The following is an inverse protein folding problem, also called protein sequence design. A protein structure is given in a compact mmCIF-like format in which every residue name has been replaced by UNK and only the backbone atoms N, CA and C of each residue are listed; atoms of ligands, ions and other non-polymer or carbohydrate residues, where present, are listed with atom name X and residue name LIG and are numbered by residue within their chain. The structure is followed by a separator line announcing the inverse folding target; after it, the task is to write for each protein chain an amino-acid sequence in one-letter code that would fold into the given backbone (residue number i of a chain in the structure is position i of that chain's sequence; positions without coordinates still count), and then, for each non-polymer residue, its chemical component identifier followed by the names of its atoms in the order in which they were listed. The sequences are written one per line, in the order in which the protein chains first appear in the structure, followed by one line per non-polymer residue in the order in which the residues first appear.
data_IF_276053583309
#
_entry.id   IF_276053583309
#
_cell.length_a   1.000
_cell.length_b   1.000
_cell.length_c   1.000
_cell.angle_alpha   90.00
_cell.angle_beta   90.00
_cell.angle_gamma   90.00
#
_symmetry.space_group_name_H-M   'P 1'
#
loop_
_entity.id
_entity.type
_entity.pdbx_description
1 polymer ?
#
# COMPACT_ATOMS: atom_id res chain seq x y z
N UNK A 1 -11.14 11.78 -25.54
CA UNK A 1 -9.41 11.15 -25.67
C UNK A 1 -8.36 11.79 -26.14
N UNK A 2 -7.45 12.31 -25.37
CA UNK A 2 -6.23 12.73 -25.65
C UNK A 2 -5.47 11.67 -26.01
N UNK A 3 -4.60 12.18 -26.90
CA UNK A 3 -3.34 10.51 -27.58
C UNK A 3 -2.89 10.62 -26.42
N UNK A 4 -1.71 9.53 -26.79
CA UNK A 4 -0.76 9.39 -26.19
C UNK A 4 0.01 9.92 -25.73
N UNK A 5 0.15 11.04 -24.70
CA UNK A 5 0.79 11.78 -24.74
C UNK A 5 1.50 11.16 -23.34
N UNK A 6 2.94 11.85 -22.50
CA UNK A 6 3.57 11.19 -21.58
C UNK A 6 2.60 11.28 -19.90
N UNK A 7 2.53 9.85 -19.47
CA UNK A 7 1.85 10.74 -18.33
C UNK A 7 2.02 11.91 -17.72
N UNK A 8 1.22 13.00 -16.51
CA UNK A 8 1.83 13.59 -15.98
C UNK A 8 2.28 13.33 -15.00
N UNK A 9 2.98 14.24 -14.28
CA UNK A 9 3.95 14.17 -13.38
C UNK A 9 3.44 15.01 -12.42
N UNK A 10 3.80 14.74 -11.18
CA UNK A 10 3.93 15.58 -9.56
C UNK A 10 4.69 15.95 -8.98
N UNK A 11 4.53 17.15 -8.77
CA UNK A 11 5.40 17.81 -7.60
C UNK A 11 5.64 17.81 -6.28
N UNK A 12 6.42 17.57 -5.47
CA UNK A 12 5.99 17.57 -4.01
C UNK A 12 6.47 18.93 -3.69
N UNK A 13 5.06 19.15 -2.82
CA UNK A 13 5.13 20.88 -2.10
C UNK A 13 5.75 20.48 -0.90
N UNK A 14 5.11 19.31 0.15
CA UNK A 14 5.34 19.26 1.44
C UNK A 14 6.25 18.17 1.74
N UNK A 15 7.42 18.15 1.36
CA UNK A 15 8.29 16.54 1.69
C UNK A 15 8.00 16.09 2.95
N UNK A 16 8.48 17.42 4.60
CA UNK A 16 8.32 16.68 5.37
C UNK A 16 6.91 16.23 5.86
N UNK A 17 5.66 15.82 5.45
CA UNK A 17 4.06 15.27 5.81
C UNK A 17 4.74 13.99 5.67
N UNK A 18 3.65 12.97 6.78
CA UNK A 18 4.30 11.63 6.83
C UNK A 18 4.00 11.02 5.80
N UNK A 19 3.03 11.15 4.63
CA UNK A 19 1.98 10.37 3.70
C UNK A 19 3.58 10.18 2.40
N UNK A 20 4.74 11.72 2.74
CA UNK A 20 5.71 11.93 1.50
C UNK A 20 7.16 11.40 2.04
N UNK A 21 7.15 10.75 3.49
CA UNK A 21 8.52 10.50 4.08
C UNK A 21 9.54 9.74 3.48
N UNK A 22 8.99 8.91 2.64
CA UNK A 22 9.41 7.68 1.62
C UNK A 22 10.25 8.42 0.03
N UNK A 23 9.75 9.78 0.33
CA UNK A 23 10.31 10.60 -0.71
C UNK A 23 11.08 11.67 -0.90
N UNK A 24 11.98 11.18 0.26
CA UNK A 24 13.40 12.72 0.64
C UNK A 24 14.07 12.85 -0.68
N UNK A 25 14.33 11.79 -1.61
CA UNK A 25 15.65 11.60 -2.49
C UNK A 25 14.99 12.54 -3.82
N UNK A 26 13.59 12.93 -3.84
CA UNK A 26 13.30 13.28 -5.60
C UNK A 26 12.22 14.77 -4.81
N UNK A 27 11.90 15.51 -5.63
CA UNK A 27 10.94 16.81 -5.81
C UNK A 27 9.94 16.24 -6.87
N UNK A 28 9.71 15.35 -7.41
CA UNK A 28 8.67 14.65 -8.54
C UNK A 28 8.46 13.55 -8.49
N UNK A 29 7.15 12.91 -8.74
CA UNK A 29 6.57 11.55 -8.77
C UNK A 29 5.87 11.33 -9.62
N UNK A 30 5.78 10.50 -10.29
CA UNK A 30 5.61 10.12 -11.53
C UNK A 30 3.68 9.79 -11.39
N UNK A 31 2.74 10.27 -12.27
CA UNK A 31 1.48 10.60 -12.25
C UNK A 31 0.84 9.54 -13.28
N UNK A 32 -0.59 9.84 -13.18
CA UNK A 32 -1.35 8.97 -13.59
C UNK A 32 -1.56 9.38 -15.45
N UNK A 33 -2.41 8.85 -15.93
CA UNK A 33 -2.96 9.14 -17.49
C UNK A 33 -4.02 10.05 -17.46
N UNK A 34 -4.73 10.21 -16.02
CA UNK A 34 -6.00 11.10 -16.40
C UNK A 34 -6.15 11.58 -15.12
N UNK A 35 -6.82 12.68 -15.04
CA UNK A 35 -7.58 13.16 -13.46
C UNK A 35 -8.49 13.74 -13.46
N UNK A 36 -8.86 13.98 -12.20
CA UNK A 36 -10.66 14.40 -11.49
C UNK A 36 -10.24 15.84 -11.58
N UNK A 37 -10.19 17.33 -11.30
CA UNK A 37 -9.99 18.34 -11.44
C UNK A 37 -10.37 18.94 -9.82
N UNK A 38 -9.72 19.13 -9.15
CA UNK A 38 -10.51 19.66 -7.66
C UNK A 38 -9.91 20.56 -7.23
N UNK A 39 -10.40 20.98 -6.69
CA UNK A 39 -10.07 22.45 -5.80
C UNK A 39 -9.53 22.15 -3.76
N UNK A 40 -8.55 22.28 -3.16
CA UNK A 40 -8.19 22.40 -2.20
C UNK A 40 -8.42 23.63 -1.34
N UNK A 41 -8.84 23.16 0.07
CA UNK A 41 -8.45 24.36 1.08
C UNK A 41 -7.52 24.38 1.74
N UNK A 42 -6.78 24.97 1.57
CA UNK A 42 -4.96 24.46 1.88
C UNK A 42 -3.96 24.34 1.07
N UNK A 43 -3.14 24.63 1.29
CA UNK A 43 -2.07 24.01 1.05
C UNK A 43 -1.95 22.37 0.45
N UNK A 44 -1.88 21.99 -0.80
CA UNK A 44 -1.76 20.48 -1.40
C UNK A 44 -0.52 19.82 -1.00
N UNK A 45 -0.73 19.02 -1.44
CA UNK A 45 1.27 17.60 -1.02
C UNK A 45 1.91 17.89 -2.25
N UNK A 46 0.60 17.24 -3.34
CA UNK A 46 1.18 17.37 -4.25
C UNK A 46 0.73 18.51 -5.56
N UNK A 47 1.34 18.89 -6.58
CA UNK A 47 1.17 20.03 -7.85
C UNK A 47 0.89 18.82 -8.56
N UNK A 48 0.12 19.56 -9.94
CA UNK A 48 0.19 19.27 -11.50
C UNK A 48 1.71 19.77 -11.95
N UNK A 49 2.55 18.91 -12.47
CA UNK A 49 3.53 19.21 -13.91
C UNK A 49 2.63 18.51 -15.23
N UNK A 50 1.69 19.10 -15.70
CA UNK A 50 1.16 19.10 -17.29
C UNK A 50 1.77 18.05 -18.20
N UNK A 51 1.24 17.02 -18.39
CA UNK A 51 1.53 16.36 -19.77
C UNK A 51 2.48 17.20 -20.62
N UNK A 52 3.41 16.39 -20.97
CA UNK A 52 4.41 17.34 -22.56
C UNK A 52 4.80 16.06 -23.30
N UNK A 53 4.51 16.65 -24.38
CA UNK A 53 4.90 16.09 -26.04
C UNK A 53 5.38 14.47 -25.59
N UNK A 54 5.68 13.67 -26.02
CA UNK A 54 6.24 11.94 -26.13
C UNK A 54 7.22 12.14 -27.43
N UNK A 55 7.17 13.26 -28.60
CA UNK A 55 7.76 13.29 -29.77
C UNK A 55 7.43 14.54 -30.41
N UNK A 56 8.32 14.92 -30.87
CA UNK A 56 9.91 14.97 -31.02
C UNK A 56 10.81 15.34 -29.68
N UNK A 57 11.65 14.47 -29.75
CA UNK A 57 12.80 14.79 -28.99
C UNK A 57 12.97 15.80 -28.21
N UNK A 58 12.99 17.25 -29.00
CA UNK A 58 12.97 18.15 -28.40
C UNK A 58 11.84 18.88 -28.11
N UNK A 59 10.76 18.64 -27.72
CA UNK A 59 9.49 18.61 -27.18
C UNK A 59 9.25 17.44 -25.63
N UNK A 60 10.24 16.71 -25.95
CA UNK A 60 10.18 15.50 -24.35
C UNK A 60 10.70 16.43 -23.24
N UNK A 61 9.98 17.37 -22.63
CA UNK A 61 10.07 18.11 -21.35
C UNK A 61 9.19 18.60 -20.71
N UNK A 62 8.92 18.78 -19.66
CA UNK A 62 7.69 19.63 -18.97
C UNK A 62 7.87 21.33 -19.48
N UNK A 63 6.70 21.86 -19.98
CA UNK A 63 6.83 22.98 -20.13
C UNK A 63 6.80 23.68 -19.17
N UNK A 64 6.38 23.70 -17.99
CA UNK A 64 6.50 24.08 -16.60
C UNK A 64 6.96 23.35 -15.73
N UNK A 65 7.46 23.83 -14.39
CA UNK A 65 7.90 22.50 -13.20
C UNK A 65 6.82 22.74 -11.75
N UNK A 66 6.56 23.58 -12.35
CA UNK A 66 5.35 24.06 -11.17
C UNK A 66 3.93 24.45 -11.35
N UNK A 67 2.96 23.96 -10.55
CA UNK A 67 1.16 24.43 -10.66
C UNK A 67 0.48 24.63 -9.47
N UNK A 68 -0.45 25.79 -9.29
CA UNK A 68 -0.67 25.28 -8.03
C UNK A 68 -2.21 24.25 -8.41
N UNK A 69 -2.21 23.30 -9.88
CA UNK A 69 -3.71 22.58 -9.52
C UNK A 69 -3.22 21.22 -8.37
N UNK A 70 -3.81 21.25 -7.47
CA UNK A 70 -4.16 20.27 -6.35
C UNK A 70 -4.07 18.70 -7.40
N UNK A 71 -3.58 18.15 -6.65
CA UNK A 71 -3.19 16.47 -7.19
C UNK A 71 -3.06 15.59 -5.58
N UNK A 72 -2.71 15.61 -4.51
CA UNK A 72 -2.82 15.20 -3.17
C UNK A 72 -3.45 16.20 -2.16
N UNK A 73 -4.16 16.17 -1.34
CA UNK A 73 -5.03 16.79 -0.58
C UNK A 73 -5.28 15.47 0.34
N UNK A 74 -4.54 15.96 1.39
CA UNK A 74 -4.72 15.79 3.22
C UNK A 74 -4.87 16.40 4.01
N UNK A 75 -6.06 15.88 4.43
CA UNK A 75 -6.37 16.87 5.95
C UNK A 75 -6.97 16.32 6.98
N UNK A 76 -7.01 16.96 8.37
CA UNK A 76 -7.36 16.38 9.77
C UNK A 76 -8.39 16.88 10.12
N UNK A 77 -9.72 16.81 10.33
CA UNK A 77 -10.79 17.11 11.60
C UNK A 77 -11.24 16.56 12.77
N UNK A 78 -10.52 16.69 13.54
CA UNK A 78 -10.72 15.88 14.75
C UNK A 78 -10.12 14.94 14.60
N UNK A 79 -10.72 13.50 14.92
CA UNK A 79 -10.22 12.21 14.71
C UNK A 79 -10.34 12.02 13.24
N UNK A 80 -10.89 12.33 12.30
CA UNK A 80 -11.55 12.12 11.53
C UNK A 80 -9.76 12.62 10.03
N UNK A 81 -9.36 11.61 9.23
CA UNK A 81 -8.33 12.25 8.48
C UNK A 81 -8.97 11.38 6.81
N UNK A 82 -8.64 12.12 5.98
CA UNK A 82 -9.33 12.67 4.45
C UNK A 82 -7.57 12.39 3.70
N UNK A 83 -7.85 11.47 2.65
CA UNK A 83 -7.08 11.94 0.96
C UNK A 83 -7.59 11.65 0.37
N UNK A 84 -7.00 12.74 -0.82
CA UNK A 84 -7.99 12.85 -2.24
C UNK A 84 -6.63 12.95 -3.04
N UNK A 85 -6.41 11.56 -3.74
CA UNK A 85 -5.66 11.78 -5.16
C UNK A 85 -6.66 12.36 -6.21
N UNK A 86 -6.05 13.08 -6.61
CA UNK A 86 -6.77 13.49 -8.15
C UNK A 86 -6.93 12.71 -9.50
N UNK A 87 -5.90 11.90 -9.06
CA UNK A 87 -5.22 10.98 -10.32
C UNK A 87 -5.59 9.31 -10.31
N UNK A 88 -5.50 8.87 -11.71
CA UNK A 88 -5.32 7.22 -11.39
C UNK A 88 -4.26 6.90 -11.40
N UNK A 89 -3.72 6.92 -10.26
CA UNK A 89 -2.39 6.56 -9.44
C UNK A 89 -2.37 4.76 -9.09
N UNK A 90 -3.33 4.76 -8.88
CA UNK A 90 -3.61 3.10 -8.53
C UNK A 90 -3.69 2.59 -9.74
N UNK A 91 -4.16 2.77 -10.47
CA UNK A 91 -4.73 2.07 -11.81
C UNK A 91 -3.02 2.34 -13.02
N UNK A 92 -2.44 3.17 -12.29
CA UNK A 92 -1.09 3.31 -13.24
C UNK A 92 -0.36 2.77 -12.56
N UNK A 93 -0.43 2.28 -11.16
CA UNK A 93 0.57 1.34 -10.40
C UNK A 93 0.07 0.04 -11.08
N UNK A 94 -1.02 -0.27 -10.95
CA UNK A 94 -1.30 -1.42 -11.53
C UNK A 94 -0.69 -2.15 -13.13
N UNK A 95 -1.38 -1.06 -13.83
CA UNK A 95 -0.47 -0.91 -15.46
C UNK A 95 1.16 -0.88 -15.31
N UNK A 96 1.92 -0.43 -14.78
CA UNK A 96 3.43 -0.25 -14.98
C UNK A 96 4.05 -0.29 -13.67
N UNK A 97 3.74 -1.26 -12.49
CA UNK A 97 4.18 -1.19 -11.26
C UNK A 97 5.34 -0.43 -11.12
N UNK A 98 4.82 0.72 -11.08
CA UNK A 98 6.37 2.36 -10.46
C UNK A 98 5.93 2.08 -9.32
N UNK A 99 6.88 1.71 -8.51
CA UNK A 99 6.88 2.09 -7.36
C UNK A 99 6.72 3.02 -6.32
N UNK A 100 6.60 4.17 -6.80
CA UNK A 100 6.65 5.77 -6.46
C UNK A 100 4.92 5.67 -5.89
N UNK A 101 4.08 5.01 -7.12
CA UNK A 101 2.67 4.93 -6.86
C UNK A 101 2.03 4.25 -6.01
N UNK A 102 2.67 2.93 -5.75
CA UNK A 102 2.63 2.07 -4.90
C UNK A 102 3.31 2.44 -3.45
N UNK A 103 4.33 3.18 -2.98
CA UNK A 103 4.57 3.79 -2.00
C UNK A 103 3.24 5.03 -1.48
N UNK A 104 3.12 5.58 -2.89
CA UNK A 104 1.91 7.11 -2.27
C UNK A 104 0.53 6.20 -2.09
N UNK A 105 0.56 5.21 -2.56
CA UNK A 105 -0.69 4.73 -1.98
C UNK A 105 -0.79 3.88 -0.81
N UNK A 106 0.45 2.93 0.07
CA UNK A 106 0.63 2.29 0.60
C UNK A 106 0.79 3.67 2.34
N UNK A 107 1.83 5.11 2.08
CA UNK A 107 1.92 5.85 2.78
C UNK A 107 0.43 6.15 2.96
N UNK A 108 -0.16 6.74 2.47
CA UNK A 108 -1.90 7.76 2.50
C UNK A 108 -2.43 6.37 3.24
N UNK A 109 -2.60 5.44 2.92
CA UNK A 109 -3.23 4.50 3.94
C UNK A 109 -2.77 4.35 5.44
N UNK A 110 -1.80 4.06 5.23
CA UNK A 110 -0.99 4.13 6.69
C UNK A 110 -0.95 5.96 7.72
N UNK A 111 -1.24 6.49 7.21
CA UNK A 111 -1.52 7.86 7.53
C UNK A 111 -2.68 8.05 8.08
N UNK A 112 -3.96 7.57 6.74
CA UNK A 112 -5.28 7.23 7.26
C UNK A 112 -5.34 6.67 8.30
N UNK A 113 -5.01 5.13 8.85
CA UNK A 113 -5.22 4.23 9.65
C UNK A 113 -4.30 4.61 11.45
N UNK A 114 -3.47 6.02 11.14
CA UNK A 114 -3.04 6.69 12.03
C UNK A 114 -2.33 5.58 13.37
N UNK A 115 -1.89 4.63 12.93
CA UNK A 115 -1.17 3.47 13.53
C UNK A 115 -2.23 2.17 13.83
N UNK A 116 -3.38 2.30 13.66
CA UNK A 116 -3.92 1.54 13.84
C UNK A 116 -4.69 0.41 12.75
N UNK A 117 -3.60 0.11 12.43
CA UNK A 117 -3.54 -1.08 11.22
C UNK A 117 -3.97 -2.44 12.31
N UNK A 118 -5.44 -3.00 11.70
CA UNK A 118 -5.76 -4.40 12.68
C UNK A 118 -4.63 -5.16 12.67
N UNK A 119 -4.15 -5.47 11.21
CA UNK A 119 -3.17 -6.63 11.12
C UNK A 119 -2.01 -6.07 10.16
N UNK A 120 -0.76 -6.35 10.92
CA UNK A 120 0.67 -6.01 9.69
C UNK A 120 1.41 -6.79 10.10
N UNK A 121 1.70 -7.51 8.87
CA UNK A 121 2.64 -8.78 8.58
C UNK A 121 3.79 -7.42 7.64
N UNK A 122 5.13 -8.34 7.98
CA UNK A 122 6.78 -7.69 7.78
C UNK A 122 7.34 -8.60 7.35
N UNK A 123 7.51 -8.73 6.50
CA UNK A 123 8.35 -10.17 5.35
C UNK A 123 9.17 -9.34 3.97
N UNK A 124 9.48 -10.59 3.22
CA UNK A 124 9.76 -10.45 1.55
C UNK A 124 8.53 -11.11 0.98
N UNK A 125 8.31 -10.64 0.14
CA UNK A 125 7.36 -11.40 -1.33
C UNK A 125 5.93 -10.45 -1.40
N UNK A 126 5.21 -11.18 -2.27
CA UNK A 126 3.92 -9.99 -2.32
C UNK A 126 2.78 -11.14 -1.62
N UNK A 127 2.30 -10.55 -0.82
CA UNK A 127 1.18 -11.53 0.46
C UNK A 127 0.26 -11.16 0.63
N UNK A 128 -0.95 -11.43 -0.27
CA UNK A 128 -2.55 -11.16 0.56
C UNK A 128 -2.82 -11.43 1.86
N UNK A 129 -3.12 -10.96 2.44
CA UNK A 129 -3.62 -10.88 3.92
C UNK A 129 -4.99 -10.49 4.14
N UNK A 130 -5.58 -12.36 4.86
CA UNK A 130 -7.00 -11.64 4.92
C UNK A 130 -7.19 -12.45 6.31
N UNK A 131 -8.21 -11.60 7.35
CA UNK A 131 -8.41 -12.23 8.83
C UNK A 131 -9.78 -11.74 9.05
N UNK A 132 -10.33 -13.01 9.20
CA UNK A 132 -11.72 -13.57 9.95
C UNK A 132 -11.53 -13.80 11.23
N UNK A 133 -12.83 -13.21 11.55
CA UNK A 133 -13.07 -13.74 13.19
C UNK A 133 -14.15 -15.10 13.00
N UNK A 134 -13.86 -16.38 13.67
CA UNK A 134 -14.52 -17.24 13.65
C UNK A 134 -15.04 -17.64 14.99
N UNK A 135 -15.89 -18.90 15.22
CA UNK A 135 -16.34 -18.65 16.31
C UNK A 135 -15.20 -20.03 17.43
N UNK A 136 -14.37 -20.33 17.14
CA UNK A 136 -12.96 -20.39 18.60
C UNK A 136 -12.28 -19.17 18.33
N UNK A 137 -12.58 -18.11 17.35
CA UNK A 137 -11.31 -16.87 17.34
C UNK A 137 -10.77 -16.72 16.02
N UNK A 138 -9.67 -16.61 15.57
CA UNK A 138 -9.31 -15.87 14.35
C UNK A 138 -9.03 -16.89 13.04
N UNK A 139 -8.96 -16.79 12.32
CA UNK A 139 -8.14 -17.11 11.11
C UNK A 139 -7.41 -15.73 9.56
N UNK A 140 -6.17 -16.03 9.90
CA UNK A 140 -5.49 -15.20 8.57
C UNK A 140 -5.01 -15.74 7.87
N UNK A 141 -5.32 -15.73 6.82
CA UNK A 141 -5.27 -16.04 5.45
C UNK A 141 -3.48 -15.43 5.07
N UNK A 142 -2.89 -16.04 4.25
CA UNK A 142 -1.90 -15.79 3.52
C UNK A 142 -1.85 -16.17 2.38
N UNK A 143 -2.03 -15.32 0.92
CA UNK A 143 -2.00 -15.49 -0.35
C UNK A 143 -1.04 -15.29 -1.02
N UNK A 144 0.24 -16.05 -1.22
CA UNK A 144 1.32 -16.05 -2.09
C UNK A 144 1.25 -15.69 -3.67
N UNK A 145 1.74 -14.45 -3.91
CA UNK A 145 1.15 -13.97 -5.17
C UNK A 145 3.00 -13.78 -5.83
N UNK A 146 4.29 -13.93 -4.87
CA UNK A 146 5.04 -13.86 -5.11
C UNK A 146 5.86 -14.59 -6.45
N UNK A 147 5.71 -13.99 -7.53
CA UNK A 147 6.37 -15.00 -8.60
C UNK A 147 7.44 -13.20 -9.74
N UNK A 148 8.52 -13.52 -9.67
CA UNK A 148 9.47 -12.16 -10.51
C UNK A 148 9.21 -12.42 -11.68
N UNK A 149 8.74 -13.67 -12.45
CA UNK A 149 8.24 -13.30 -13.74
C UNK A 149 6.16 -12.88 -14.06
N UNK A 150 6.27 -12.42 -12.63
CA UNK A 150 4.65 -12.50 -12.77
C UNK A 150 4.40 -11.07 -14.19
N UNK A 151 3.37 -11.27 -15.02
CA UNK A 151 2.86 -10.26 -15.92
C UNK A 151 1.51 -10.19 -15.95
N UNK A 152 0.81 -8.63 -16.09
CA UNK A 152 -0.79 -8.86 -16.42
C UNK A 152 -2.01 -9.85 -15.26
N UNK A 153 -1.30 -10.16 -14.46
CA UNK A 153 -2.24 -11.15 -13.25
C UNK A 153 -2.34 -12.32 -13.54
N UNK A 154 -0.97 -13.09 -14.34
CA UNK A 154 -1.07 -14.40 -14.34
C UNK A 154 0.32 -14.82 -14.43
N UNK A 155 0.67 -16.07 -13.27
CA UNK A 155 1.73 -16.50 -13.15
C UNK A 155 1.87 -18.38 -13.02
N UNK A 156 2.18 -19.10 -13.31
CA UNK A 156 2.53 -20.37 -13.37
C UNK A 156 2.86 -20.98 -12.28
N UNK A 157 3.85 -20.22 -11.36
CA UNK A 157 4.12 -21.00 -10.36
C UNK A 157 4.36 -19.43 -9.12
N UNK A 158 4.25 -19.77 -8.03
CA UNK A 158 4.60 -19.43 -6.48
C UNK A 158 5.74 -19.45 -6.59
N UNK A 159 6.67 -18.64 -6.14
CA UNK A 159 7.54 -19.17 -5.13
C UNK A 159 7.98 -19.01 -3.47
N UNK A 160 7.70 -19.44 -2.76
CA UNK A 160 7.98 -19.75 -1.59
C UNK A 160 8.62 -18.22 -0.99
N UNK A 161 8.05 -17.91 -0.22
CA UNK A 161 8.54 -16.92 1.25
C UNK A 161 8.89 -17.52 2.33
N UNK A 162 10.20 -16.42 2.88
CA UNK A 162 10.45 -16.85 4.25
C UNK A 162 9.78 -16.06 5.40
N UNK A 163 10.60 -16.28 6.47
CA UNK A 163 9.66 -15.33 7.63
C UNK A 163 8.90 -14.35 7.25
N UNK A 164 7.66 -14.12 7.75
CA UNK A 164 6.89 -13.08 7.81
C UNK A 164 6.61 -12.62 9.59
N UNK A 165 6.81 -11.82 9.78
CA UNK A 165 6.57 -11.53 11.17
C UNK A 165 4.85 -10.63 11.31
N UNK A 166 4.19 -11.30 12.32
CA UNK A 166 2.99 -11.16 12.03
C UNK A 166 2.09 -10.56 13.59
N UNK A 167 1.89 -8.98 13.71
CA UNK A 167 1.23 -8.07 14.35
C UNK A 167 0.05 -8.15 14.04
N UNK A 168 -1.15 -8.49 15.32
CA UNK A 168 -2.86 -8.67 14.89
C UNK A 168 -3.11 -7.55 16.24
N UNK A 169 -3.71 -7.13 16.06
CA UNK A 169 -4.64 -6.19 16.96
C UNK A 169 -6.32 -6.71 17.58
N UNK A 170 -6.55 -8.10 18.29
CA UNK A 170 -8.12 -8.35 18.42
C UNK A 170 -9.14 -7.51 18.70
N UNK A 171 -10.34 -7.73 18.33
CA UNK A 171 -11.31 -6.98 18.66
C UNK A 171 -11.42 -7.13 20.20
N UNK A 172 -11.42 -7.90 20.95
CA UNK A 172 -11.48 -8.16 22.35
C UNK A 172 -10.22 -8.59 23.04
N UNK A 173 -9.63 -8.54 24.41
CA UNK A 173 -8.72 -8.99 24.73
C UNK A 173 -9.09 -10.22 25.58
N UNK A 174 -9.33 -11.08 25.13
CA UNK A 174 -9.40 -12.64 25.03
C UNK A 174 -8.68 -13.07 24.85
N UNK A 175 -7.94 -14.12 26.08
CA UNK A 175 -6.80 -14.82 26.02
C UNK A 175 -6.76 -16.00 24.98
N UNK A 176 -5.75 -15.77 24.13
CA UNK A 176 -5.47 -16.48 22.74
C UNK A 176 -5.43 -18.17 24.14
N UNK A 177 -5.82 -19.66 23.62
CA UNK A 177 -5.37 -20.60 24.30
C UNK A 177 -4.55 -21.33 23.47
N UNK A 178 -4.43 -21.79 21.48
CA UNK A 178 -3.73 -21.95 20.70
C UNK A 178 -3.23 -21.55 19.58
N UNK A 179 -2.38 -21.66 18.87
CA UNK A 179 -2.16 -21.29 17.64
C UNK A 179 -1.94 -22.08 16.76
N UNK A 180 -2.47 -22.45 15.29
CA UNK A 180 -1.53 -23.40 14.59
C UNK A 180 -1.71 -22.83 12.89
N UNK A 181 -0.43 -23.51 12.46
CA UNK A 181 -0.84 -22.99 10.47
C UNK A 181 -0.97 -24.19 10.29
N UNK A 182 -2.44 -24.05 9.72
CA UNK A 182 -3.37 -25.43 9.08
C UNK A 182 -2.53 -25.94 8.07
N UNK A 183 -2.08 -24.95 6.99
CA UNK A 183 -1.62 -25.98 5.61
C UNK A 183 0.05 -26.76 6.07
N UNK A 184 0.98 -26.38 7.04
CA UNK A 184 2.06 -27.14 7.43
C UNK A 184 1.81 -27.95 8.46
N UNK A 185 0.53 -27.85 9.15
CA UNK A 185 -0.14 -28.91 10.38
C UNK A 185 1.07 -28.70 11.66
N UNK A 186 1.55 -27.33 11.89
CA UNK A 186 2.54 -27.40 12.82
C UNK A 186 1.87 -26.65 13.57
N UNK A 187 2.18 -26.12 15.06
CA UNK A 187 1.60 -25.40 16.00
C UNK A 187 2.58 -23.96 16.03
N UNK A 188 1.96 -23.34 16.23
CA UNK A 188 2.31 -21.23 16.20
C UNK A 188 2.74 -21.07 17.39
N UNK A 189 4.15 -21.02 17.56
CA UNK A 189 4.23 -20.28 18.91
C UNK A 189 3.36 -18.49 18.64
N UNK A 190 2.95 -18.07 19.46
CA UNK A 190 2.69 -16.14 19.76
C UNK A 190 3.14 -15.69 20.75
N UNK A 191 3.05 -14.49 21.19
CA UNK A 191 2.90 -14.10 22.05
C UNK A 191 1.63 -13.13 22.63
N UNK A 192 0.62 -12.55 23.56
CA UNK A 192 0.14 -12.02 23.46
C UNK A 192 -0.02 -11.02 24.61
N UNK A 193 0.01 -9.71 24.67
CA UNK A 193 -0.07 -8.74 25.66
C UNK A 193 -1.75 -8.05 25.07
N UNK A 194 -2.28 -8.00 26.01
CA UNK A 194 -4.06 -7.77 25.94
C UNK A 194 -4.58 -8.10 24.65
N UNK A 195 -5.10 -6.69 23.98
CA UNK A 195 -5.38 -7.19 22.37
C UNK A 195 -3.84 -7.06 21.80
N UNK A 196 -2.88 -6.87 21.13
CA UNK A 196 -2.23 -7.29 20.78
C UNK A 196 -1.52 -9.04 20.95
N UNK A 197 -1.33 -9.59 19.58
CA UNK A 197 -0.48 -10.71 19.55
C UNK A 197 0.17 -10.68 18.31
N UNK A 198 1.11 -11.20 18.71
CA UNK A 198 2.88 -11.48 17.68
C UNK A 198 3.22 -13.01 17.56
N UNK A 199 3.37 -13.16 16.06
CA UNK A 199 3.53 -14.43 15.95
C UNK A 199 4.48 -14.40 14.65
N UNK A 200 5.52 -15.64 14.72
CA UNK A 200 6.31 -15.63 12.98
C UNK A 200 5.80 -16.80 12.58
N UNK A 201 5.16 -16.54 10.98
CA UNK A 201 5.51 -17.71 10.20
C UNK A 201 6.82 -18.10 9.46
N UNK A 202 7.35 -19.00 9.68
CA UNK A 202 8.67 -19.25 9.35
C UNK A 202 8.77 -19.24 7.80
N UNK A 203 7.57 -19.67 7.08
CA UNK A 203 7.70 -19.76 5.39
C UNK A 203 6.10 -20.05 5.13
N UNK A 204 5.90 -19.29 3.63
CA UNK A 204 4.66 -19.29 3.19
C UNK A 204 4.90 -19.99 1.55
N UNK A 205 4.78 -21.24 1.47
CA UNK A 205 4.28 -21.75 0.01
C UNK A 205 3.18 -20.84 -0.89
N UNK A 206 2.47 -21.46 -1.01
CA UNK A 206 1.32 -20.97 -1.89
C UNK A 206 0.42 -20.25 -1.21
N UNK A 207 -0.29 -21.08 -0.18
CA UNK A 207 -0.95 -20.34 0.51
C UNK A 207 -0.56 -20.96 2.39
N UNK A 208 -0.91 -20.15 3.58
CA UNK A 208 -1.07 -20.48 4.55
C UNK A 208 -2.54 -19.76 5.51
N UNK A 209 -2.57 -20.65 6.52
CA UNK A 209 -3.80 -20.21 7.48
C UNK A 209 -3.01 -20.01 9.30
N UNK A 210 -3.08 -19.16 9.28
CA UNK A 210 -2.93 -19.09 11.17
C UNK A 210 -4.09 -19.14 11.86
N UNK A 211 -4.89 -20.18 12.12
CA UNK A 211 -5.33 -20.38 13.01
C UNK A 211 -4.93 -19.97 14.46
N UNK A 212 -6.12 -18.87 15.60
CA UNK A 212 -5.92 -18.95 16.34
C UNK A 212 -7.11 -18.59 17.25
N UNK A 213 -6.81 -20.05 18.40
CA UNK A 213 -8.23 -20.18 19.24
C UNK A 213 -8.25 -19.46 20.30
N UNK A 214 -9.53 -18.67 21.16
CA UNK A 214 -9.76 -18.24 22.45
C UNK A 214 -10.34 -19.24 22.85
#
# INVERSE_FOLDING_TARGET
MTGAGSPFMQRIEQPTHPILVDFRDTSVIKGGAWRVPITAEGAPLLTLIPQYAAYPVEAVFPKIDHSDTPMLVAREKGKARLVHLAGDNEASYWRSSAEDLGDLFVQSVRWLLAGRAPIVAEGDGLIELYGWKTEPGYALHFVNHTNPNFRGGAFRRTHAVGEQKVRMTLADARPLRAAKLLRAGTPLPFKQDGRVVEFTIPSIGEYEVAALEA
#
